data_IF_802354373841
#
_entry.id   IF_802354373841
#
_cell.length_a   1.000
_cell.length_b   1.000
_cell.length_c   1.000
_cell.angle_alpha   90.00
_cell.angle_beta   90.00
_cell.angle_gamma   90.00
#
_symmetry.space_group_name_H-M   'P 1'
#
loop_
_entity.id
_entity.type
_entity.pdbx_description
1 polymer ?
#
# COMPACT_ATOMS: atom_id res chain seq x y z
N UNK A 1 10.42 -7.30 22.75
CA UNK A 1 9.04 -7.35 21.92
C UNK A 1 8.74 -8.19 21.13
N UNK A 2 8.11 -9.05 21.21
CA UNK A 2 7.57 -10.87 20.45
C UNK A 2 7.19 -10.40 19.12
N UNK A 3 8.08 -10.87 18.44
CA UNK A 3 8.08 -10.23 16.65
C UNK A 3 6.66 -11.75 16.67
N UNK A 4 6.90 -12.75 17.19
CA UNK A 4 5.87 -13.83 16.58
C UNK A 4 4.26 -13.71 16.76
N UNK A 5 3.75 -12.82 16.74
CA UNK A 5 2.47 -12.84 16.70
C UNK A 5 1.40 -12.17 15.82
N UNK A 6 1.95 -11.40 14.70
CA UNK A 6 1.59 -10.83 13.52
C UNK A 6 1.30 -11.41 12.14
N UNK A 7 0.21 -11.90 11.58
CA UNK A 7 -0.14 -12.68 10.95
C UNK A 7 -0.45 -11.58 9.68
N UNK A 8 0.74 -12.05 8.46
CA UNK A 8 0.03 -10.62 7.30
C UNK A 8 -1.20 -11.27 6.85
N UNK A 9 -1.92 -10.48 6.34
CA UNK A 9 -3.34 -10.04 6.12
C UNK A 9 -3.15 -10.81 4.79
N UNK A 10 -4.02 -12.30 4.79
CA UNK A 10 -4.35 -12.66 3.90
C UNK A 10 -3.17 -13.43 2.85
N UNK A 11 -2.54 -14.28 3.90
CA UNK A 11 -1.36 -14.75 3.57
C UNK A 11 -1.03 -15.84 3.27
N UNK A 12 -2.39 -17.32 3.20
CA UNK A 12 -2.76 -18.42 2.63
C UNK A 12 -2.42 -17.84 0.73
N UNK A 13 -3.46 -16.53 1.08
CA UNK A 13 -4.02 -16.20 -1.00
C UNK A 13 -3.03 -15.88 -1.27
N UNK A 14 -1.79 -14.82 -0.65
CA UNK A 14 -0.65 -14.80 -0.91
C UNK A 14 -0.08 -15.66 -1.65
N UNK A 15 0.07 -16.32 -0.81
CA UNK A 15 1.10 -17.71 -1.27
C UNK A 15 0.64 -18.37 -2.43
N UNK A 16 -0.59 -19.28 -1.97
CA UNK A 16 -1.50 -19.31 -3.54
C UNK A 16 -1.13 -18.88 -4.55
N UNK A 17 -1.63 -17.71 -4.60
CA UNK A 17 -1.50 -16.56 -5.71
C UNK A 17 0.04 -16.20 -6.77
N UNK A 18 1.48 -16.34 -5.62
CA UNK A 18 2.63 -16.07 -5.80
C UNK A 18 3.16 -17.59 -6.22
N UNK A 19 2.90 -18.37 -5.75
CA UNK A 19 3.31 -19.66 -5.82
C UNK A 19 5.00 -19.73 -5.74
N UNK A 20 5.95 -19.47 -4.54
CA UNK A 20 6.66 -19.83 -4.42
C UNK A 20 7.65 -20.72 -4.75
N UNK A 21 8.56 -20.39 -5.54
CA UNK A 21 9.26 -22.04 -6.42
C UNK A 21 10.95 -21.51 -5.58
N UNK A 22 11.67 -22.82 -5.64
CA UNK A 22 13.61 -23.27 -5.56
C UNK A 22 13.95 -22.19 -6.68
N UNK A 23 14.72 -21.38 -6.48
CA UNK A 23 15.39 -20.74 -7.40
C UNK A 23 14.93 -19.72 -7.75
N UNK A 24 13.88 -19.50 -8.00
CA UNK A 24 13.52 -18.08 -8.10
C UNK A 24 13.86 -16.22 -7.42
N UNK A 25 13.43 -15.93 -7.57
CA UNK A 25 13.74 -14.23 -7.20
C UNK A 25 12.72 -13.66 -7.40
N UNK A 26 11.84 -12.96 -5.64
CA UNK A 26 10.89 -12.35 -5.23
C UNK A 26 11.26 -11.47 -4.61
N UNK A 27 10.38 -10.05 -4.81
CA UNK A 27 10.02 -8.98 -4.40
C UNK A 27 9.29 -8.86 -3.32
N UNK A 28 9.16 -8.46 -1.62
CA UNK A 28 8.24 -8.19 -0.92
C UNK A 28 8.60 -6.50 -1.20
N UNK A 29 8.34 -5.80 -1.83
CA UNK A 29 7.57 -3.87 -1.60
C UNK A 29 7.42 -3.75 -0.80
N UNK A 30 6.78 -3.88 0.10
CA UNK A 30 6.10 -3.52 1.76
C UNK A 30 6.36 -3.75 2.72
N UNK A 31 7.90 -4.25 3.01
CA UNK A 31 8.44 -5.26 4.00
C UNK A 31 7.55 -5.08 5.18
N UNK A 32 7.63 -4.11 5.90
CA UNK A 32 6.85 -4.22 7.27
C UNK A 32 7.50 -4.79 8.65
N UNK A 33 7.02 -5.60 8.90
CA UNK A 33 7.32 -7.26 9.64
C UNK A 33 7.55 -8.06 8.78
N UNK A 34 7.92 -7.95 7.85
CA UNK A 34 8.20 -9.02 7.32
C UNK A 34 8.01 -10.41 7.23
N UNK A 35 6.84 -10.11 7.48
CA UNK A 35 5.89 -11.71 7.05
C UNK A 35 5.10 -12.53 5.83
N UNK A 36 5.71 -11.50 4.94
CA UNK A 36 5.54 -12.28 3.90
C UNK A 36 6.87 -12.85 3.17
N UNK A 37 7.81 -11.78 3.42
CA UNK A 37 9.39 -12.51 3.33
C UNK A 37 9.90 -13.25 3.63
N UNK A 38 9.42 -13.82 4.81
CA UNK A 38 9.30 -14.73 5.43
C UNK A 38 8.67 -16.10 5.20
N UNK A 39 7.51 -15.67 5.06
CA UNK A 39 6.63 -17.24 4.47
C UNK A 39 7.30 -17.35 3.04
N UNK A 40 7.25 -16.54 1.99
CA UNK A 40 8.16 -16.99 0.61
C UNK A 40 9.67 -17.81 1.14
N UNK A 41 10.32 -17.04 1.69
CA UNK A 41 11.41 -17.86 2.66
C UNK A 41 11.20 -19.55 2.67
N UNK A 42 10.29 -19.41 3.81
CA UNK A 42 10.36 -20.97 3.96
C UNK A 42 9.42 -21.73 3.19
N UNK A 43 8.74 -20.94 2.63
CA UNK A 43 8.30 -21.90 0.98
C UNK A 43 8.80 -22.23 0.26
N UNK A 44 9.73 -21.61 -0.54
CA UNK A 44 10.88 -22.21 -1.35
C UNK A 44 12.04 -21.88 -0.36
N UNK A 45 12.90 -23.09 -0.18
CA UNK A 45 14.40 -23.04 0.50
C UNK A 45 15.05 -22.55 -0.55
N UNK A 46 15.11 -22.57 -1.76
CA UNK A 46 16.41 -22.34 -2.57
C UNK A 46 16.19 -21.11 -3.13
N UNK A 47 14.75 -20.03 -3.02
CA UNK A 47 14.50 -18.71 -3.53
C UNK A 47 15.52 -17.67 -2.69
N UNK A 48 15.52 -16.71 -3.58
CA UNK A 48 15.78 -15.24 -2.95
C UNK A 48 14.53 -13.87 -2.79
N UNK A 49 14.64 -13.72 -2.07
CA UNK A 49 13.35 -12.14 -1.49
C UNK A 49 14.67 -11.34 -1.38
N UNK A 50 13.92 -10.00 -1.65
CA UNK A 50 14.15 -8.57 -1.83
C UNK A 50 13.47 -7.91 -1.27
N UNK A 51 13.57 -7.34 -0.40
CA UNK A 51 12.37 -6.54 0.74
C UNK A 51 12.83 -4.92 0.86
N UNK A 52 11.80 -4.37 0.29
CA UNK A 52 11.78 -3.06 0.34
C UNK A 52 11.08 -2.35 1.19
N UNK A 53 10.92 -1.22 2.17
CA UNK A 53 10.61 -0.38 3.12
C UNK A 53 10.90 0.85 3.15
N UNK A 54 10.07 1.71 3.07
CA UNK A 54 10.63 3.34 3.30
C UNK A 54 10.50 3.59 4.80
N UNK A 55 10.18 2.75 5.50
CA UNK A 55 10.46 3.38 7.27
C UNK A 55 11.73 2.52 7.44
N UNK A 56 12.69 3.47 8.45
CA UNK A 56 13.69 3.26 8.69
C UNK A 56 13.65 1.81 9.76
N UNK A 57 12.59 2.15 10.28
CA UNK A 57 12.10 1.11 11.94
C UNK A 57 11.49 -0.02 11.16
N UNK A 58 11.24 -0.14 10.21
CA UNK A 58 10.62 -1.23 9.76
C UNK A 58 12.24 -2.06 8.98
N UNK A 59 12.84 -1.43 8.10
CA UNK A 59 14.27 -1.98 8.00
C UNK A 59 15.16 -2.06 9.12
N UNK A 60 15.42 -1.67 10.02
CA UNK A 60 16.15 -2.01 11.73
C UNK A 60 15.86 -2.90 12.00
N UNK A 61 14.30 -3.39 12.41
CA UNK A 61 13.54 -4.56 12.64
C UNK A 61 13.71 -5.97 11.98
N UNK A 62 14.22 -5.59 10.31
CA UNK A 62 14.24 -6.72 9.79
C UNK A 62 15.46 -7.47 9.42
N UNK A 63 16.94 -6.67 10.47
CA UNK A 63 18.02 -7.21 10.33
C UNK A 63 18.75 -8.59 11.18
N UNK A 64 17.40 -8.57 12.10
CA UNK A 64 17.49 -10.80 12.65
C UNK A 64 17.22 -11.29 11.71
N UNK A 65 16.01 -11.03 11.02
CA UNK A 65 15.15 -12.15 9.73
C UNK A 65 16.24 -11.93 8.72
N UNK A 66 17.41 -10.85 8.21
CA UNK A 66 18.17 -11.16 7.53
C UNK A 66 19.43 -11.81 7.78
N UNK A 67 19.66 -11.85 9.07
CA UNK A 67 20.33 -12.76 9.72
C UNK A 67 20.19 -14.21 9.31
N UNK A 68 19.00 -14.84 9.66
CA UNK A 68 18.54 -15.62 9.56
C UNK A 68 18.30 -16.39 8.23
N UNK A 69 18.16 -15.50 7.40
CA UNK A 69 17.91 -15.81 5.77
C UNK A 69 19.03 -15.07 5.32
N UNK A 70 20.33 -15.82 5.99
CA UNK A 70 21.67 -15.28 5.55
C UNK A 70 21.83 -15.31 3.70
N UNK A 71 22.07 -14.42 2.79
CA UNK A 71 22.32 -14.30 1.48
C UNK A 71 21.10 -14.73 0.65
N UNK A 72 20.14 -14.75 1.14
CA UNK A 72 18.53 -14.74 0.91
C UNK A 72 17.56 -14.00 0.81
N UNK A 73 17.76 -13.20 2.17
CA UNK A 73 16.83 -11.94 2.30
C UNK A 73 17.77 -10.89 2.26
N UNK A 74 17.36 -9.69 1.24
CA UNK A 74 18.15 -8.61 1.19
C UNK A 74 16.76 -7.45 1.64
N UNK A 75 17.55 -6.79 2.63
CA UNK A 75 16.84 -5.40 2.98
C UNK A 75 17.00 -3.89 2.45
N UNK A 76 16.02 -3.39 1.65
CA UNK A 76 16.45 -2.36 1.05
C UNK A 76 15.63 -1.29 1.72
N UNK A 77 16.80 -0.37 2.24
CA UNK A 77 15.29 1.45 2.16
C UNK A 77 15.20 1.90 1.30
N UNK A 78 13.83 2.23 1.08
CA UNK A 78 13.62 2.76 0.10
C UNK A 78 12.17 2.91 -0.51
N UNK A 79 11.67 3.52 -1.22
CA UNK A 79 10.67 3.62 -1.79
C UNK A 79 10.00 2.88 -2.73
N UNK A 80 8.99 1.86 -2.41
CA UNK A 80 8.14 0.66 -3.74
C UNK A 80 8.14 1.47 -4.54
N UNK A 81 7.81 2.53 -4.88
CA UNK A 81 7.80 3.24 -6.20
C UNK A 81 9.12 3.34 -6.87
N UNK A 82 10.02 3.30 -6.42
CA UNK A 82 11.27 3.41 -6.86
C UNK A 82 12.17 2.04 -7.31
N UNK A 83 11.34 0.84 -6.98
CA UNK A 83 11.75 -0.23 -6.85
C UNK A 83 12.58 -0.65 -8.07
N UNK A 84 12.02 0.07 -9.41
CA UNK A 84 13.18 -0.04 -10.72
C UNK A 84 14.26 0.05 -10.64
N UNK A 85 14.76 1.36 -10.18
CA UNK A 85 16.05 1.94 -9.85
C UNK A 85 16.89 1.19 -8.99
N UNK A 86 15.76 0.94 -7.75
CA UNK A 86 16.91 0.55 -6.31
C UNK A 86 17.02 -1.28 -6.81
N UNK A 87 16.35 -1.95 -7.65
CA UNK A 87 16.84 -3.47 -7.99
C UNK A 87 17.97 -3.49 -9.21
N UNK A 88 17.54 -2.37 -10.44
CA UNK A 88 18.36 -2.27 -11.24
C UNK A 88 19.76 -1.94 -10.56
N UNK A 89 20.44 -1.43 -9.50
CA UNK A 89 21.21 -0.55 -8.84
C UNK A 89 22.15 -1.94 -8.15
N UNK A 90 21.27 -3.19 -8.06
CA UNK A 90 21.65 -4.38 -7.54
C UNK A 90 21.87 -5.42 -8.41
N UNK A 91 21.71 -4.89 -9.86
CA UNK A 91 22.21 -6.05 -10.99
C UNK A 91 20.94 -6.79 -11.46
N UNK A 92 19.53 -6.87 -10.55
CA UNK A 92 18.61 -7.31 -10.71
C UNK A 92 17.75 -6.74 -12.02
N UNK A 93 17.23 -7.53 -12.70
CA UNK A 93 16.38 -7.04 -14.15
C UNK A 93 15.00 -7.61 -14.40
N UNK A 94 14.92 -8.40 -13.48
CA UNK A 94 13.95 -9.72 -13.46
C UNK A 94 13.51 -10.87 -12.59
N UNK A 95 12.16 -10.71 -12.28
CA UNK A 95 11.75 -11.23 -10.85
C UNK A 95 9.95 -12.40 -11.18
N UNK A 96 10.56 -13.01 -10.54
CA UNK A 96 9.57 -14.43 -10.54
C UNK A 96 8.28 -13.96 -9.91
N UNK A 97 8.49 -12.76 -8.90
CA UNK A 97 7.02 -12.36 -8.45
C UNK A 97 7.59 -11.06 -7.49
N UNK A 98 6.12 -11.00 -6.96
CA UNK A 98 6.30 -9.25 -6.49
C UNK A 98 4.81 -9.10 -5.76
N UNK A 99 5.15 -9.15 -4.44
CA UNK A 99 3.95 -9.09 -3.13
C UNK A 99 3.66 -7.51 -2.94
N UNK A 100 3.12 -6.86 -2.65
CA UNK A 100 2.47 -5.51 -2.28
C UNK A 100 1.68 -5.61 -1.28
N UNK A 101 1.81 -5.27 0.04
CA UNK A 101 0.82 -5.36 1.24
C UNK A 101 0.49 -3.54 1.21
N UNK A 102 -0.41 -3.12 0.80
CA UNK A 102 -0.50 -1.82 0.89
C UNK A 102 -1.25 -0.86 2.03
N UNK A 103 -0.83 0.18 2.12
CA UNK A 103 -1.06 1.21 3.59
C UNK A 103 -0.24 1.21 4.61
N UNK A 104 -0.32 0.71 5.91
CA UNK A 104 0.40 1.34 7.10
C UNK A 104 0.93 -0.03 8.07
N UNK A 105 1.77 -0.37 8.05
CA UNK A 105 2.21 -1.67 9.32
C UNK A 105 1.30 -1.18 10.27
N UNK A 106 0.96 -2.57 11.05
CA UNK A 106 0.58 -2.68 12.43
C UNK A 106 1.71 -1.49 13.34
N UNK A 107 2.76 -1.61 12.94
CA UNK A 107 4.06 -1.11 13.94
C UNK A 107 3.48 0.24 13.77
N UNK A 108 3.22 0.90 12.62
CA UNK A 108 2.76 2.84 12.96
C UNK A 108 1.42 3.28 13.38
N UNK A 109 0.57 2.03 13.44
CA UNK A 109 -0.57 2.15 13.60
C UNK A 109 -0.27 2.15 15.68
N UNK A 110 0.43 1.24 16.32
CA UNK A 110 0.44 1.19 17.41
C UNK A 110 1.10 1.87 18.10
N UNK A 111 1.98 2.44 17.40
CA UNK A 111 3.13 3.82 18.20
C UNK A 111 2.72 4.96 18.27
N UNK A 112 1.97 5.72 19.31
CA UNK A 112 1.30 6.87 18.75
C UNK A 112 2.15 8.01 18.59
N UNK A 113 3.44 7.86 19.28
CA UNK A 113 4.56 9.10 18.69
C UNK A 113 4.87 8.69 16.70
N UNK A 114 3.89 8.01 16.28
CA UNK A 114 4.14 8.28 15.10
C UNK A 114 3.13 8.96 14.52
N UNK A 115 1.94 8.83 15.32
CA UNK A 115 0.69 9.80 14.70
C UNK A 115 -0.26 9.56 13.63
N UNK A 116 0.31 8.44 13.21
CA UNK A 116 -1.44 7.50 12.65
C UNK A 116 -2.51 6.92 12.85
N UNK A 117 -2.58 7.62 14.39
CA UNK A 117 -4.03 6.74 14.91
C UNK A 117 -4.22 7.83 15.63
N UNK A 118 -5.58 7.97 15.88
CA UNK A 118 -5.98 9.06 16.97
C UNK A 118 -6.51 8.37 18.55
N UNK A 119 -6.26 7.21 18.61
CA UNK A 119 -7.14 6.22 19.26
C UNK A 119 -5.94 6.43 20.70
N UNK A 120 -4.86 6.83 20.89
CA UNK A 120 -3.32 7.20 21.68
C UNK A 120 -3.78 8.51 21.51
N UNK A 121 -3.08 9.43 21.91
CA UNK A 121 -2.52 11.00 21.84
C UNK A 121 -1.20 11.14 21.16
N UNK A 122 -1.26 11.66 20.49
CA UNK A 122 0.51 11.73 20.07
C UNK A 122 0.42 12.59 18.94
N UNK A 123 1.78 13.27 18.65
CA UNK A 123 1.95 14.30 17.98
C UNK A 123 1.39 13.97 16.22
N UNK A 124 0.87 14.99 15.59
CA UNK A 124 0.30 14.95 14.45
C UNK A 124 1.40 14.97 13.13
N UNK A 125 2.19 13.70 13.17
CA UNK A 125 3.47 13.39 12.26
C UNK A 125 2.76 12.46 11.02
N UNK A 126 2.78 11.29 11.13
CA UNK A 126 2.06 10.80 9.89
C UNK A 126 3.03 10.35 8.53
N UNK A 127 4.23 10.81 8.85
CA UNK A 127 5.29 10.48 8.15
C UNK A 127 6.09 8.74 8.05
N UNK A 128 5.93 8.14 7.18
CA UNK A 128 6.72 6.83 7.33
C UNK A 128 8.21 6.96 7.15
N UNK A 129 8.90 7.77 6.46
CA UNK A 129 10.44 7.71 6.07
C UNK A 129 10.82 9.00 7.60
N UNK A 130 9.73 9.21 8.47
CA UNK A 130 10.36 10.26 8.89
C UNK A 130 11.02 11.41 8.45
N UNK A 131 11.03 12.05 7.27
CA UNK A 131 11.63 12.96 6.42
C UNK A 131 10.51 13.81 5.76
N UNK A 132 10.49 14.98 5.79
CA UNK A 132 9.62 15.67 4.48
C UNK A 132 8.84 16.40 5.65
N UNK A 133 7.47 17.08 4.90
CA UNK A 133 6.36 17.84 5.58
C UNK A 133 5.38 16.87 6.33
N UNK A 134 5.21 16.83 7.67
CA UNK A 134 4.10 16.28 8.24
C UNK A 134 2.63 16.47 8.36
N UNK A 135 1.99 15.78 8.56
CA UNK A 135 0.22 16.08 8.74
C UNK A 135 0.31 17.21 9.45
N UNK A 136 0.76 17.68 10.53
CA UNK A 136 0.44 19.05 11.17
C UNK A 136 1.37 20.10 10.18
N UNK A 137 2.13 20.19 9.60
CA UNK A 137 2.64 20.92 8.72
C UNK A 137 1.79 21.19 7.78
N UNK A 138 0.78 20.07 7.07
CA UNK A 138 -0.44 20.13 5.99
C UNK A 138 -1.34 21.20 6.74
N UNK A 139 -1.66 20.78 8.05
CA UNK A 139 -3.35 21.07 8.23
C UNK A 139 -2.51 22.38 8.98
N UNK A 140 -1.61 23.05 9.31
CA UNK A 140 -1.54 24.46 9.68
C UNK A 140 -0.86 25.04 8.44
N UNK A 141 -0.43 24.99 7.70
CA UNK A 141 -0.16 25.81 6.08
C UNK A 141 -1.03 25.92 5.22
N UNK A 142 -1.38 24.66 4.51
CA UNK A 142 -2.07 24.45 3.49
C UNK A 142 -3.26 25.68 3.00
N UNK A 143 -3.52 26.15 2.33
CA UNK A 143 -4.87 27.09 2.26
C UNK A 143 -6.46 25.83 2.48
N UNK A 144 -7.50 27.02 2.56
CA UNK A 144 -8.71 26.12 3.09
C UNK A 144 -9.08 25.22 1.85
N UNK A 145 -9.04 25.66 0.64
CA UNK A 145 -9.37 24.90 -0.47
C UNK A 145 -7.98 23.31 -1.01
N UNK A 146 -6.73 23.87 -0.60
CA UNK A 146 -6.17 22.68 -1.09
C UNK A 146 -6.68 21.47 0.31
N UNK A 147 -7.03 21.88 1.43
CA UNK A 147 -6.92 21.08 2.68
C UNK A 147 -8.55 20.51 2.72
N UNK A 148 -9.33 21.00 1.84
CA UNK A 148 -10.52 20.65 1.50
C UNK A 148 -10.45 19.54 0.50
N UNK A 149 -9.42 19.77 -0.52
CA UNK A 149 -9.65 18.71 -1.61
C UNK A 149 -8.71 17.84 -1.09
N UNK A 150 -7.77 17.69 -0.59
CA UNK A 150 -6.91 16.86 0.20
C UNK A 150 -7.84 15.56 1.09
N UNK A 151 -8.87 16.36 1.56
CA UNK A 151 -9.81 15.94 2.64
C UNK A 151 -11.11 14.65 1.42
N UNK A 152 -11.57 15.40 0.93
CA UNK A 152 -12.49 14.93 -0.47
C UNK A 152 -11.84 13.97 -0.83
N UNK A 153 -10.40 13.82 -1.79
CA UNK A 153 -10.43 13.31 -2.60
C UNK A 153 -9.28 11.94 -2.33
N UNK A 154 -8.96 12.03 -1.17
CA UNK A 154 -8.17 11.20 -0.32
C UNK A 154 -9.11 9.76 0.49
N UNK A 155 -10.04 11.18 1.45
CA UNK A 155 -10.43 10.63 2.42
C UNK A 155 -12.34 10.05 1.93
N UNK A 156 -12.55 10.41 0.63
CA UNK A 156 -13.83 10.23 0.14
C UNK A 156 -14.92 11.32 1.30
N UNK A 157 -14.21 12.38 1.83
CA UNK A 157 -15.13 12.64 2.95
C UNK A 157 -16.17 14.26 2.35
N UNK A 158 -17.53 13.62 2.36
CA UNK A 158 -18.52 14.69 1.49
C UNK A 158 -18.33 15.95 2.71
N UNK A 159 -18.01 16.14 3.73
CA UNK A 159 -17.78 16.88 4.68
C UNK A 159 -16.53 17.71 4.92
N UNK A 160 -15.53 17.84 3.60
CA UNK A 160 -14.45 17.88 3.75
C UNK A 160 -14.69 19.78 3.65
N UNK A 161 -15.28 20.02 3.32
CA UNK A 161 -15.73 21.97 2.76
C UNK A 161 -15.00 22.67 4.47
N UNK A 162 -16.66 21.90 5.27
CA UNK A 162 -17.07 22.09 6.48
C UNK A 162 -15.16 21.84 7.40
N UNK A 163 -14.87 20.86 7.49
CA UNK A 163 -13.53 20.30 8.34
C UNK A 163 -12.67 21.08 7.37
N UNK A 164 -12.08 21.55 6.56
CA UNK A 164 -11.33 22.51 6.20
C UNK A 164 -11.11 23.57 6.89
N UNK A 165 -12.62 24.32 6.59
CA UNK A 165 -12.50 25.33 7.07
C UNK A 165 -12.39 25.42 8.76
N UNK A 166 -13.16 24.68 9.52
CA UNK A 166 -13.16 24.31 11.10
C UNK A 166 -11.55 24.07 11.21
N UNK A 167 -10.72 23.63 10.53
CA UNK A 167 -9.54 23.68 10.60
C UNK A 167 -8.88 25.04 10.69
N UNK A 168 -8.61 26.24 9.33
CA UNK A 168 -8.30 27.04 9.25
C UNK A 168 -8.83 28.04 10.06
N UNK A 169 -9.79 27.89 10.65
CA UNK A 169 -10.15 29.26 11.64
C UNK A 169 -9.48 28.54 12.99
N UNK A 170 -9.71 27.17 13.67
CA UNK A 170 -9.12 26.75 14.86
C UNK A 170 -7.47 26.89 15.02
N UNK A 171 -6.56 26.81 13.48
CA UNK A 171 -5.27 27.05 13.86
C UNK A 171 -4.67 28.51 13.87
N UNK A 172 -5.72 29.63 13.85
CA UNK A 172 -5.71 30.45 13.90
C UNK A 172 -5.53 31.22 15.02
N UNK A 173 -5.88 30.34 16.26
CA UNK A 173 -5.76 30.77 18.13
C UNK A 173 -4.39 29.89 18.33
N UNK A 174 -4.03 28.79 17.60
CA UNK A 174 -3.10 27.88 17.88
C UNK A 174 -2.86 26.83 17.21
N UNK A 175 -1.68 26.14 16.47
CA UNK A 175 -1.46 25.61 16.07
C UNK A 175 -1.92 23.87 16.38
N UNK A 176 -1.88 23.18 15.35
CA UNK A 176 -2.55 22.09 15.53
C UNK A 176 -0.85 20.95 15.80
N UNK A 177 -1.00 20.16 16.93
CA UNK A 177 0.32 19.66 17.42
C UNK A 177 0.00 17.93 18.05
N UNK A 178 -1.40 17.62 17.82
CA UNK A 178 -1.44 16.17 18.65
C UNK A 178 -3.18 16.31 17.72
N UNK A 179 -2.81 14.42 17.64
CA UNK A 179 -3.89 13.90 17.11
C UNK A 179 -5.18 14.20 17.96
N UNK A 180 -5.32 14.27 19.11
CA UNK A 180 -6.18 14.30 19.81
C UNK A 180 -7.08 15.42 19.06
N UNK A 181 -6.09 16.41 19.30
CA UNK A 181 -7.00 17.82 19.25
C UNK A 181 -7.85 18.04 17.76
N UNK A 182 -7.09 17.54 16.62
CA UNK A 182 -7.54 17.75 14.90
C UNK A 182 -8.40 16.36 15.64
N UNK A 183 -8.60 15.14 15.96
CA UNK A 183 -9.40 14.61 16.23
C UNK A 183 -11.16 14.47 16.58
N UNK A 184 -10.88 15.53 17.61
CA UNK A 184 -11.70 16.67 18.37
C UNK A 184 -12.37 17.41 17.48
N UNK A 185 -12.22 18.20 16.72
CA UNK A 185 -12.19 19.32 15.76
C UNK A 185 -12.81 18.71 14.93
N UNK A 186 -12.34 17.43 14.12
CA UNK A 186 -13.60 16.61 12.69
C UNK A 186 -14.51 16.26 13.15
N UNK A 187 -14.59 15.52 14.64
CA UNK A 187 -15.78 15.24 15.28
C UNK A 187 -16.68 16.06 15.66
N UNK A 188 -16.40 17.26 15.75
CA UNK A 188 -17.28 18.37 15.85
C UNK A 188 -17.76 19.03 14.99
N UNK A 189 -16.87 18.81 13.45
CA UNK A 189 -17.44 19.37 12.19
C UNK A 189 -18.87 18.60 11.55
N UNK A 190 -18.37 17.10 11.51
CA UNK A 190 -18.76 15.71 11.06
C UNK A 190 -20.50 15.42 11.85
N UNK A 191 -21.43 14.77 11.29
CA UNK A 191 -22.27 14.29 12.06
C UNK A 191 -21.97 12.90 12.17
N UNK A 192 -22.44 12.24 12.99
CA UNK A 192 -22.37 10.67 13.67
C UNK A 192 -22.42 10.05 12.55
N UNK A 193 -21.57 8.84 12.27
CA UNK A 193 -21.60 8.39 11.45
C UNK A 193 -22.92 6.99 11.42
N UNK A 194 -24.03 6.55 11.32
CA UNK A 194 -24.75 5.93 11.26
C UNK A 194 -24.12 4.43 11.48
N UNK A 195 -23.09 3.72 10.88
CA UNK A 195 -22.18 2.37 10.66
C UNK A 195 -21.42 2.27 12.18
N UNK A 196 -21.16 3.35 13.20
CA UNK A 196 -20.05 3.45 13.90
C UNK A 196 -19.10 3.76 13.49
N UNK A 197 -18.72 4.17 12.45
CA UNK A 197 -17.55 5.07 11.89
C UNK A 197 -17.37 6.08 12.60
N UNK A 198 -15.65 5.74 13.11
CA UNK A 198 -15.31 7.50 13.98
C UNK A 198 -15.21 8.14 12.78
N UNK A 199 -15.83 9.83 13.00
CA UNK A 199 -15.98 10.83 11.93
C UNK A 199 -14.87 11.48 11.42
N UNK A 200 -13.50 11.00 12.32
CA UNK A 200 -12.22 11.63 12.41
C UNK A 200 -11.49 10.81 11.34
N UNK A 201 -11.79 9.20 10.70
CA UNK A 201 -11.08 8.19 10.36
C UNK A 201 -10.51 8.85 8.92
N UNK A 202 -12.13 9.44 8.42
CA UNK A 202 -11.21 9.85 6.46
C UNK A 202 -10.93 10.99 6.73
N UNK A 203 -10.94 11.79 7.45
CA UNK A 203 -9.72 12.94 7.66
C UNK A 203 -8.74 12.58 7.79
N UNK A 204 -7.72 11.78 9.02
CA UNK A 204 -7.27 11.17 8.78
C UNK A 204 -6.19 10.08 8.12
N UNK A 205 -7.36 9.05 7.20
CA UNK A 205 -6.68 8.56 6.03
C UNK A 205 -6.08 9.75 5.05
N UNK A 206 -7.14 10.77 4.37
CA UNK A 206 -6.38 11.40 3.52
C UNK A 206 -5.11 12.46 4.02
N UNK A 207 -4.87 12.32 5.28
CA UNK A 207 -3.87 13.51 5.47
C UNK A 207 -2.86 12.20 5.19
N UNK A 208 -3.11 11.46 5.77
CA UNK A 208 -1.90 10.37 5.93
C UNK A 208 -1.64 9.95 4.35
N UNK A 209 -2.51 9.89 3.72
CA UNK A 209 -2.11 9.49 1.91
C UNK A 209 -1.74 10.90 1.55
N UNK A 210 -1.59 11.80 1.56
CA UNK A 210 -1.13 13.49 1.31
C UNK A 210 0.39 13.55 1.63
N UNK A 211 0.55 13.30 2.96
CA UNK A 211 2.24 13.12 3.63
C UNK A 211 2.67 11.81 2.94
N UNK A 212 2.81 11.22 2.67
CA UNK A 212 3.41 9.74 1.85
C UNK A 212 3.23 9.82 0.58
N UNK A 213 2.60 10.76 0.00
CA UNK A 213 2.11 10.35 -1.27
C UNK A 213 1.40 9.06 -2.02
N UNK A 214 0.88 8.30 -0.86
CA UNK A 214 0.71 6.90 -0.92
C UNK A 214 -0.24 6.30 -2.43
N UNK A 215 -0.63 7.17 -2.79
CA UNK A 215 -1.50 6.69 -4.06
C UNK A 215 -0.71 6.83 -5.13
N UNK A 216 0.68 7.78 -5.44
CA UNK A 216 1.47 8.01 -6.15
C UNK A 216 2.14 6.61 -6.49
N UNK A 217 2.39 6.56 -5.44
CA UNK A 217 3.57 5.40 -4.86
C UNK A 217 2.56 3.99 -5.76
N UNK A 218 1.39 3.95 -5.08
CA UNK A 218 1.03 2.61 -5.91
C UNK A 218 0.82 2.47 -7.50
N UNK A 219 0.74 3.65 -8.25
CA UNK A 219 0.45 3.49 -9.60
C UNK A 219 2.21 3.43 -9.95
N UNK A 220 3.16 4.05 -9.66
CA UNK A 220 4.55 3.84 -10.10
C UNK A 220 4.82 2.18 -9.40
N UNK A 221 4.55 1.81 -8.50
CA UNK A 221 4.85 0.61 -7.87
C UNK A 221 4.54 -0.36 -8.82
N UNK A 222 3.04 -0.14 -9.19
CA UNK A 222 2.17 -1.68 -10.10
C UNK A 222 3.27 -1.30 -11.42
N UNK A 223 3.40 -0.10 -12.02
CA UNK A 223 4.34 0.33 -13.46
C UNK A 223 5.31 -0.45 -13.56
N UNK A 224 6.01 -0.13 -12.39
CA UNK A 224 7.80 -0.64 -12.19
C UNK A 224 7.74 -2.11 -11.88
N UNK A 225 6.70 -2.74 -11.03
CA UNK A 225 6.40 -4.40 -10.67
C UNK A 225 6.26 -4.83 -11.67
N UNK A 226 5.48 -4.63 -12.61
CA UNK A 226 5.11 -5.38 -14.51
C UNK A 226 5.87 -5.24 -15.53
N UNK A 227 6.72 -3.98 -15.06
CA UNK A 227 8.16 -3.77 -15.81
C UNK A 227 9.25 -5.23 -15.30
N UNK A 228 9.48 -5.39 -14.09
CA UNK A 228 10.42 -6.18 -13.50
C UNK A 228 9.50 -7.54 -13.62
N UNK A 229 8.77 -8.55 -14.26
CA UNK A 229 7.81 -9.40 -14.08
C UNK A 229 8.68 -10.15 -15.22
N UNK A 230 9.30 -11.30 -14.90
CA UNK A 230 9.94 -12.40 -15.82
C UNK A 230 8.59 -13.20 -16.46
N UNK A 231 8.74 -13.21 -17.85
CA UNK A 231 7.38 -14.26 -17.96
C UNK A 231 7.16 -15.60 -17.41
N UNK A 232 5.85 -15.62 -16.88
CA UNK A 232 5.41 -16.25 -15.93
C UNK A 232 5.47 -16.17 -14.72
N UNK A 233 5.90 -14.68 -14.53
CA UNK A 233 6.08 -13.96 -12.95
C UNK A 233 4.77 -13.23 -12.88
N UNK A 234 4.32 -13.23 -11.24
CA UNK A 234 3.41 -13.13 -10.96
C UNK A 234 3.88 -11.79 -9.97
N UNK A 235 2.14 -10.67 -9.76
CA UNK A 235 2.24 -9.79 -9.23
C UNK A 235 1.07 -10.13 -8.45
N UNK A 236 1.19 -9.53 -6.96
CA UNK A 236 -0.22 -9.96 -6.11
C UNK A 236 0.23 -8.91 -5.32
N UNK A 237 -1.16 -8.02 -5.15
CA UNK A 237 -1.56 -6.88 -4.10
C UNK A 237 -2.34 -6.68 -3.41
N UNK A 238 -2.33 -6.89 -1.69
CA UNK A 238 -3.33 -6.89 -1.04
C UNK A 238 -3.18 -4.87 -0.84
N UNK A 239 -4.91 -4.80 -0.87
CA UNK A 239 -5.12 -3.43 -0.45
C UNK A 239 -6.43 -3.35 0.48
N UNK A 240 -6.38 -2.04 1.31
CA UNK A 240 -7.16 -1.70 2.31
C UNK A 240 -8.16 -0.47 1.80
N UNK A 241 -7.86 0.23 1.20
CA UNK A 241 -9.03 0.93 1.08
C UNK A 241 -9.49 1.23 -0.50
N UNK A 242 -10.73 1.86 -0.95
CA UNK A 242 -11.47 1.63 -2.23
C UNK A 242 -10.36 2.44 -3.49
N UNK A 243 -9.66 3.43 -2.83
CA UNK A 243 -8.84 4.52 -3.58
C UNK A 243 -7.56 3.73 -4.14
N UNK A 244 -6.82 2.02 -3.15
CA UNK A 244 -5.92 1.66 -3.62
C UNK A 244 -6.35 0.72 -4.76
N UNK A 245 -7.76 -0.03 -4.45
CA UNK A 245 -7.60 -0.85 -4.97
C UNK A 245 -8.63 -0.41 -6.15
N UNK A 246 -9.08 0.56 -6.79
CA UNK A 246 -9.74 1.25 -7.84
C UNK A 246 -8.26 1.17 -8.63
N UNK A 247 -7.41 1.58 -8.17
CA UNK A 247 -5.80 1.91 -8.89
C UNK A 247 -5.73 0.50 -8.95
N UNK A 248 -5.08 -0.53 -8.49
CA UNK A 248 -4.32 -1.50 -8.60
C UNK A 248 -5.68 -2.44 -10.00
N UNK A 249 -6.69 -2.46 -9.38
CA UNK A 249 -7.88 -2.82 -10.41
C UNK A 249 -7.75 -2.17 -12.10
N UNK A 250 -7.92 -0.83 -12.21
CA UNK A 250 -7.76 -0.31 -13.52
C UNK A 250 -5.85 -0.76 -13.92
N UNK A 251 -5.03 -0.48 -13.15
CA UNK A 251 -3.87 -1.43 -14.25
C UNK A 251 -3.97 -2.47 -14.14
N UNK A 252 -3.89 -3.33 -13.87
CA UNK A 252 -4.60 -4.68 -13.99
C UNK A 252 -5.82 -5.30 -15.02
N UNK A 253 -6.20 -4.43 -15.17
CA UNK A 253 -7.62 -4.34 -16.60
C UNK A 253 -7.04 -3.68 -17.19
N UNK A 254 -6.00 -3.28 -17.60
CA UNK A 254 -5.44 -2.27 -19.12
C UNK A 254 -4.60 -3.31 -19.03
N UNK A 255 -3.51 -3.77 -18.51
CA UNK A 255 -2.61 -4.82 -18.46
C UNK A 255 -2.80 -5.77 -19.29
N UNK A 256 -4.28 -6.27 -18.74
CA UNK A 256 -4.51 -7.55 -19.25
C UNK A 256 -5.73 -7.58 -20.71
N UNK A 257 -5.50 -6.59 -21.00
CA UNK A 257 -6.62 -6.02 -22.54
C UNK A 257 -8.00 -5.99 -22.09
N UNK A 258 -8.04 -6.06 -20.58
CA UNK A 258 -9.73 -5.80 -20.09
C UNK A 258 -9.91 -4.31 -20.14
N UNK A 259 -9.13 -3.74 -20.06
CA UNK A 259 -9.50 -1.74 -20.04
C UNK A 259 -10.21 -1.63 -21.41
N UNK A 260 -11.29 -0.71 -20.89
CA UNK A 260 -12.65 -0.50 -21.44
C UNK A 260 -11.80 0.45 -22.63
N UNK A 261 -11.58 -0.06 -23.74
CA UNK A 261 -11.47 0.82 -25.33
C UNK A 261 -12.91 1.27 -25.09
N UNK A 262 -13.29 2.74 -25.10
CA UNK A 262 -14.54 2.94 -25.85
C UNK A 262 -15.00 2.59 -27.51
N UNK A 263 -15.54 2.27 -27.21
CA UNK A 263 -16.30 1.47 -28.98
C UNK A 263 -16.19 2.58 -29.55
N UNK A 264 -16.06 3.89 -29.90
CA UNK A 264 -15.51 4.89 -30.04
C UNK A 264 -13.79 5.10 -30.66
N UNK A 265 -12.88 4.13 -29.83
CA UNK A 265 -12.12 4.89 -29.81
C UNK A 265 -11.27 4.29 -31.78
N UNK A 266 -11.03 4.90 -32.47
CA UNK A 266 -10.48 3.97 -33.55
C UNK A 266 -8.90 3.95 -33.63
N UNK A 267 -8.41 3.55 -32.07
CA UNK A 267 -6.98 3.01 -31.98
C UNK A 267 -7.23 1.50 -31.52
N UNK A 268 -9.00 1.40 -31.09
CA UNK A 268 -9.36 -0.02 -30.62
C UNK A 268 -9.62 -0.93 -32.04
N UNK A 269 -10.23 -0.35 -33.04
CA UNK A 269 -10.04 -0.84 -34.57
C UNK A 269 -8.87 -1.36 -35.38
N UNK A 270 -7.37 -0.95 -35.01
CA UNK A 270 -6.34 -1.22 -34.95
C UNK A 270 -5.45 -2.17 -34.43
N UNK A 271 -5.38 -3.47 -35.06
CA UNK A 271 -5.27 -4.60 -34.08
C UNK A 271 -4.89 -4.32 -33.08
N UNK A 272 -5.58 -4.83 -32.00
CA UNK A 272 -5.08 -4.90 -30.28
C UNK A 272 -4.03 -5.92 -30.30
N UNK A 273 -2.60 -5.06 -29.61
CA UNK A 273 -1.64 -6.20 -28.97
C UNK A 273 -1.93 -7.24 -28.49
N UNK A 274 -1.71 -8.35 -28.45
CA UNK A 274 -1.89 -9.37 -27.63
C UNK A 274 -1.25 -8.22 -26.34
N UNK A 275 -2.79 -9.22 -25.24
CA UNK A 275 -2.18 -8.52 -23.40
C UNK A 275 -1.15 -9.51 -23.31
N UNK A 276 -0.34 -8.60 -22.71
CA UNK A 276 1.40 -9.04 -21.99
C UNK A 276 0.81 -9.87 -20.69
N UNK A 277 -0.30 -9.84 -19.98
CA UNK A 277 -0.56 -10.16 -18.90
C UNK A 277 -2.16 -11.06 -18.96
N UNK A 278 -2.32 -11.55 -17.77
CA UNK A 278 -3.63 -12.76 -17.50
C UNK A 278 -4.05 -12.39 -15.91
N UNK A 279 -4.93 -11.64 -15.91
CA UNK A 279 -6.16 -11.68 -14.82
C UNK A 279 -5.82 -13.24 -14.44
N UNK A 280 -5.21 -13.70 -12.71
CA UNK A 280 -5.44 -14.31 -12.53
C UNK A 280 -6.69 -13.93 -11.52
N UNK A 281 -7.25 -12.86 -10.63
CA UNK A 281 -8.29 -12.99 -10.10
C UNK A 281 -9.40 -11.57 -10.41
N UNK A 282 -9.89 -12.64 -11.45
CA UNK A 282 -10.83 -11.46 -12.03
C UNK A 282 -11.60 -10.16 -11.53
N UNK A 283 -11.59 -11.05 -10.00
CA UNK A 283 -12.28 -10.63 -9.04
C UNK A 283 -11.46 -10.43 -7.74
N UNK A 284 -11.69 -9.54 -6.62
CA UNK A 284 -10.80 -9.31 -5.83
C UNK A 284 -10.96 -10.76 -4.98
N UNK A 285 -10.22 -11.34 -4.37
CA UNK A 285 -10.80 -11.85 -3.34
C UNK A 285 -10.85 -11.21 -1.99
N UNK A 286 -11.54 -11.23 -0.81
CA UNK A 286 -11.57 -11.12 0.63
C UNK A 286 -10.92 -12.38 1.38
N UNK A 287 -10.62 -11.76 2.90
CA UNK A 287 -10.35 -12.63 3.31
C UNK A 287 -11.55 -13.06 4.10
N UNK A 288 -11.24 -14.28 4.56
CA UNK A 288 -12.17 -15.32 5.45
C UNK A 288 -12.95 -14.98 6.58
N UNK A 289 -13.88 -15.54 7.14
CA UNK A 289 -14.32 -14.71 8.29
C UNK A 289 -13.38 -14.98 9.41
N UNK A 290 -12.94 -16.12 9.32
CA UNK A 290 -12.16 -16.21 10.64
C UNK A 290 -11.15 -15.74 10.74
N UNK A 291 -10.28 -14.95 10.03
CA UNK A 291 -9.53 -13.92 10.01
C UNK A 291 -9.74 -12.70 10.52
N UNK A 292 -11.03 -12.21 9.68
CA UNK A 292 -11.58 -11.00 9.80
C UNK A 292 -11.99 -10.76 11.43
N UNK A 293 -12.11 -12.07 12.28
CA UNK A 293 -12.87 -12.30 13.23
C UNK A 293 -11.27 -11.91 14.17
N UNK A 294 -10.28 -13.02 13.82
CA UNK A 294 -8.98 -12.97 14.18
C UNK A 294 -7.94 -11.47 14.71
N UNK A 295 -8.66 -11.39 13.56
CA UNK A 295 -7.65 -9.81 13.23
C UNK A 295 -8.58 -8.64 12.00
N UNK A 296 -9.54 -7.85 12.86
CA UNK A 296 -10.20 -6.93 12.39
C UNK A 296 -9.59 -6.07 11.17
N UNK A 297 -8.68 -5.70 11.25
CA UNK A 297 -8.01 -5.10 10.04
C UNK A 297 -7.99 -5.34 9.09
N UNK A 298 -7.75 -7.00 8.68
CA UNK A 298 -8.23 -8.05 7.65
C UNK A 298 -9.97 -7.29 6.51
N UNK A 299 -11.19 -7.15 7.42
CA UNK A 299 -12.02 -6.77 7.40
C UNK A 299 -12.24 -6.08 5.60
N UNK A 300 -11.43 -4.86 5.12
CA UNK A 300 -11.27 -4.41 4.30
C UNK A 300 -10.25 -4.86 3.04
N UNK A 301 -9.29 -5.43 3.51
CA UNK A 301 -8.63 -6.30 2.58
C UNK A 301 -9.01 -6.98 1.47
N UNK A 302 -8.68 -6.72 0.22
CA UNK A 302 -8.75 -6.98 -1.21
C UNK A 302 -7.68 -7.53 -1.78
N UNK A 303 -7.81 -8.86 -2.32
CA UNK A 303 -6.32 -8.96 -2.93
C UNK A 303 -6.31 -9.34 -4.61
N UNK A 304 -5.76 -8.63 -5.04
CA UNK A 304 -5.74 -8.69 -6.99
C UNK A 304 -4.39 -9.76 -6.92
N UNK A 305 -4.40 -10.41 -8.44
CA UNK A 305 -2.99 -10.48 -8.63
C UNK A 305 -3.32 -11.22 -10.30
N UNK A 306 -1.71 -10.64 -11.01
CA UNK A 306 -2.11 -10.90 -12.45
C UNK A 306 -0.50 -11.47 -12.71
N UNK A 307 -0.75 -12.33 -13.69
CA UNK A 307 0.53 -12.95 -14.71
C UNK A 307 1.03 -12.65 -15.45
N UNK A 308 2.55 -12.68 -16.04
CA UNK A 308 3.01 -12.42 -16.85
C UNK A 308 2.64 -13.21 -18.12
N UNK A 309 2.52 -13.06 -19.35
CA UNK A 309 2.00 -14.18 -20.24
C UNK A 309 3.71 -14.34 -20.31
N UNK A 310 3.80 -16.02 -20.91
CA UNK A 310 5.23 -16.35 -21.54
C UNK A 310 4.83 -15.63 -23.05
N UNK A 311 6.15 -15.49 -23.50
CA UNK A 311 5.89 -15.10 -24.65
C UNK A 311 5.92 -16.38 -25.68
N UNK A 312 4.97 -16.68 -26.94
CA UNK A 312 4.87 -17.54 -27.52
C UNK A 312 6.59 -17.55 -28.28
N UNK A 313 7.35 -18.32 -28.65
CA UNK A 313 8.20 -18.08 -29.56
C UNK A 313 7.85 -18.02 -30.87
N UNK A 314 8.04 -17.01 -31.56
CA UNK A 314 7.66 -17.23 -33.05
C UNK A 314 7.98 -18.18 -33.44
N UNK A 315 7.55 -19.41 -34.14
CA UNK A 315 8.05 -20.56 -34.94
C UNK A 315 8.93 -19.99 -35.92
#
# INVERSE_FOLDING_TARGET
MNTEGHVPVMLAEVLAALIPQDGATYLDATFGGGGYARAILESAPGCTVFAIDRDPDAIARGAALAQRFAGRLHLIEGRFGDMLSLLRDRGITALDGVVMDLGVSSFQLDQAERGFSFRADGPLDMRMEKSGPSAADLVNSLQERDLADIIFRFGEERFARRIARAIVVRRAEAPFTTTADLAALVRRAVPRDPSGIDGATRSFQALRIAVNDELGEVERGIAAAMELLAPGGRLVVVAFHSLEDRIVKQAMAAASGRGGASRHDPAALSGRAKPAFHLLTPRALRPQDAECSANPRARSARLRSIERLLMERAA
#
